data_IF_244836536010
#
_entry.id   IF_244836536010
#
_cell.length_a   1.000
_cell.length_b   1.000
_cell.length_c   1.000
_cell.angle_alpha   90.00
_cell.angle_beta   90.00
_cell.angle_gamma   90.00
#
_symmetry.space_group_name_H-M   'P 1'
#
loop_
_entity.id
_entity.type
_entity.pdbx_description
1 polymer ?
#
# COMPACT_ATOMS: atom_id res chain seq x y z
N UNK A 1 -14.81 22.08 25.49
CA UNK A 1 -13.45 20.98 25.87
C UNK A 1 -13.51 19.73 24.98
N UNK A 2 -14.58 18.95 26.32
CA UNK A 2 -15.14 17.64 25.43
C UNK A 2 -15.50 17.39 24.26
N UNK A 3 -15.91 18.24 23.68
CA UNK A 3 -16.70 17.79 22.65
C UNK A 3 -16.17 18.20 21.33
N UNK A 4 -15.27 19.05 21.69
CA UNK A 4 -13.72 19.11 20.72
C UNK A 4 -12.99 18.24 20.58
N UNK A 5 -12.35 17.57 21.51
CA UNK A 5 -11.59 16.44 21.40
C UNK A 5 -12.13 15.00 20.85
N UNK A 6 -13.67 14.94 21.18
CA UNK A 6 -14.21 14.06 20.44
C UNK A 6 -14.33 14.36 18.48
N UNK A 7 -14.85 15.32 18.27
CA UNK A 7 -14.48 15.96 16.97
C UNK A 7 -13.45 15.19 16.28
N UNK A 8 -12.32 15.73 17.03
CA UNK A 8 -10.49 15.90 16.56
C UNK A 8 -10.22 14.02 16.61
N UNK A 9 -10.96 13.25 17.41
CA UNK A 9 -10.77 11.81 17.39
C UNK A 9 -11.29 11.35 16.23
N UNK A 10 -12.71 11.68 16.22
CA UNK A 10 -13.50 11.58 14.94
C UNK A 10 -12.43 11.39 13.55
N UNK A 11 -12.54 12.85 13.72
CA UNK A 11 -11.51 13.22 12.18
C UNK A 11 -10.42 12.60 12.08
N UNK A 12 -9.25 11.71 12.93
CA UNK A 12 -8.08 11.45 12.92
C UNK A 12 -8.38 10.15 12.82
N UNK A 13 -9.59 9.18 13.10
CA UNK A 13 -10.00 8.08 12.60
C UNK A 13 -10.68 8.11 11.01
N UNK A 14 -11.51 8.88 10.74
CA UNK A 14 -11.68 8.84 9.43
C UNK A 14 -10.21 9.00 8.68
N UNK A 15 -9.79 10.12 8.84
CA UNK A 15 -8.46 9.91 7.93
C UNK A 15 -7.77 8.89 7.83
N UNK A 16 -7.25 7.58 9.55
CA UNK A 16 -6.74 6.72 8.96
C UNK A 16 -7.00 5.68 8.73
N UNK A 17 -8.46 5.86 8.17
CA UNK A 17 -8.90 4.52 7.43
C UNK A 17 -9.03 5.20 6.12
N UNK A 18 -9.12 6.23 5.68
CA UNK A 18 -9.16 6.93 4.27
C UNK A 18 -7.44 6.01 3.74
N UNK A 19 -6.41 6.68 4.08
CA UNK A 19 -5.17 6.42 3.99
C UNK A 19 -5.10 4.65 4.28
N UNK A 20 -6.21 4.30 4.97
CA UNK A 20 -5.74 2.91 4.73
C UNK A 20 -6.08 1.71 3.83
N UNK A 21 -7.20 2.58 3.29
CA UNK A 21 -7.97 2.22 2.11
C UNK A 21 -7.36 2.27 0.62
N UNK A 22 -6.43 3.46 0.87
CA UNK A 22 -5.31 3.95 0.19
C UNK A 22 -4.40 2.87 -0.32
N UNK A 23 -3.89 2.72 1.02
CA UNK A 23 -2.52 1.92 1.32
C UNK A 23 -2.86 0.84 0.52
N UNK A 24 -4.39 -0.11 1.39
CA UNK A 24 -4.52 -1.19 0.18
C UNK A 24 -4.61 -1.52 -0.69
N UNK A 25 -5.20 -0.71 -1.50
CA UNK A 25 -5.37 0.19 -2.83
C UNK A 25 -4.30 -0.23 -3.79
N UNK A 26 -3.31 0.82 -3.14
CA UNK A 26 -2.15 0.84 -3.83
C UNK A 26 -1.01 -0.34 -3.39
N UNK A 27 -1.08 -1.34 -2.60
CA UNK A 27 -0.52 -2.44 -2.64
C UNK A 27 -1.01 -3.31 -3.42
N UNK A 28 -2.22 -3.77 -3.29
CA UNK A 28 -3.40 -4.28 -4.89
C UNK A 28 -3.01 -3.87 -6.17
N UNK A 29 -2.67 -2.61 -6.47
CA UNK A 29 -2.52 -2.16 -7.70
C UNK A 29 -1.08 -2.50 -8.10
N UNK A 30 0.14 -1.94 -7.10
CA UNK A 30 1.34 -2.79 -7.20
C UNK A 30 1.81 -3.92 -7.56
N UNK A 31 0.87 -5.17 -6.81
CA UNK A 31 1.27 -6.54 -7.07
C UNK A 31 0.76 -6.47 -8.59
N UNK A 32 -0.40 -6.16 -9.12
CA UNK A 32 -1.02 -5.97 -10.81
C UNK A 32 -0.10 -5.58 -11.37
N UNK A 33 0.72 -4.77 -11.02
CA UNK A 33 1.59 -3.97 -12.04
C UNK A 33 3.27 -4.85 -11.94
N UNK A 34 3.41 -5.23 -10.91
CA UNK A 34 4.47 -6.51 -10.73
C UNK A 34 4.51 -7.90 -11.34
N UNK A 35 3.17 -8.23 -11.26
CA UNK A 35 3.04 -9.08 -12.15
C UNK A 35 3.09 -9.12 -13.55
N UNK A 36 2.33 -7.86 -14.29
CA UNK A 36 2.68 -7.91 -15.26
C UNK A 36 4.03 -7.38 -15.55
N UNK A 37 4.69 -6.87 -15.43
CA UNK A 37 6.14 -6.62 -15.44
C UNK A 37 7.20 -7.88 -15.78
N UNK A 38 6.78 -9.06 -14.49
CA UNK A 38 7.64 -10.32 -14.38
C UNK A 38 6.82 -11.09 -15.67
N UNK A 39 6.14 -10.85 -15.97
CA UNK A 39 5.23 -11.40 -17.41
C UNK A 39 6.36 -11.33 -18.57
N UNK A 40 6.33 -9.78 -18.59
CA UNK A 40 6.91 -9.30 -19.94
C UNK A 40 8.27 -9.57 -19.75
N UNK A 41 8.99 -9.88 -18.79
CA UNK A 41 10.70 -10.67 -18.70
C UNK A 41 11.15 -9.69 -17.43
N UNK A 42 10.95 -8.80 -16.81
CA UNK A 42 11.60 -8.29 -15.83
C UNK A 42 12.01 -8.99 -15.15
N UNK A 43 12.81 -8.67 -13.70
CA UNK A 43 13.16 -9.42 -12.81
C UNK A 43 12.72 -8.59 -11.65
N UNK A 44 12.38 -9.40 -10.31
CA UNK A 44 11.92 -8.27 -8.93
C UNK A 44 13.04 -8.25 -8.48
N UNK A 45 13.50 -7.11 -8.15
CA UNK A 45 14.80 -6.17 -7.49
C UNK A 45 14.56 -7.04 -6.12
N UNK A 46 13.52 -6.75 -5.33
CA UNK A 46 13.50 -7.76 -4.18
C UNK A 46 13.64 -9.09 -4.00
N UNK A 47 14.37 -9.33 -3.82
CA UNK A 47 14.22 -11.29 -3.36
C UNK A 47 13.36 -11.98 -2.43
N UNK A 48 13.12 -11.48 -1.73
CA UNK A 48 11.69 -11.80 -0.93
C UNK A 48 10.33 -11.51 -2.19
N UNK A 49 10.27 -10.75 -2.61
CA UNK A 49 8.96 -11.05 -3.53
C UNK A 49 8.70 -11.87 -4.97
N UNK A 50 10.56 -11.74 -5.44
CA UNK A 50 10.74 -12.71 -6.37
C UNK A 50 10.36 -14.23 -6.03
N UNK A 51 10.07 -14.21 -4.90
CA UNK A 51 9.40 -16.00 -4.81
C UNK A 51 7.90 -15.88 -5.42
N UNK A 52 7.00 -15.10 -6.34
CA UNK A 52 6.15 -15.23 -6.52
C UNK A 52 5.09 -14.48 -5.42
N UNK A 53 5.76 -13.56 -3.90
CA UNK A 53 5.28 -13.31 -3.01
C UNK A 53 4.46 -11.74 -3.73
N UNK A 54 5.29 -11.20 -4.93
CA UNK A 54 5.62 -9.66 -5.08
C UNK A 54 4.18 -9.04 -6.21
N UNK A 55 3.94 -10.45 -6.68
CA UNK A 55 3.09 -10.54 -8.17
C UNK A 55 1.32 -10.93 -7.55
N UNK A 56 1.08 -11.53 -6.45
CA UNK A 56 -0.02 -12.11 -6.09
C UNK A 56 -0.71 -10.94 -5.02
N UNK A 57 -2.17 -10.58 -5.64
CA UNK A 57 -2.70 -9.37 -5.09
C UNK A 57 -3.07 -10.08 -3.89
N UNK A 58 -4.03 -11.38 -3.57
CA UNK A 58 -4.11 -11.66 -2.47
C UNK A 58 -3.10 -11.51 -1.13
N UNK A 59 -1.95 -11.95 -1.34
CA UNK A 59 -0.76 -11.87 -0.09
C UNK A 59 -0.77 -10.46 -0.48
N UNK A 60 -0.22 -9.46 -1.02
CA UNK A 60 0.13 -7.99 -0.95
C UNK A 60 -1.64 -7.81 -0.08
N UNK A 61 -2.48 -7.57 -0.88
CA UNK A 61 -3.66 -7.19 0.14
C UNK A 61 -4.00 -7.36 1.13
N UNK A 62 -3.82 -8.93 1.76
CA UNK A 62 -4.37 -9.01 2.89
C UNK A 62 -2.72 -8.43 4.21
N UNK A 63 -1.21 -8.78 3.65
CA UNK A 63 -0.93 -8.06 4.20
C UNK A 63 -0.45 -6.28 4.62
N UNK A 64 -1.00 -6.25 3.65
CA UNK A 64 -1.58 -4.31 3.86
C UNK A 64 -2.68 -4.44 4.58
N UNK A 65 -3.43 -4.91 4.37
CA UNK A 65 -5.53 -5.14 5.30
C UNK A 65 -4.65 -5.41 6.98
N UNK A 66 -3.35 -6.17 7.30
CA UNK A 66 -2.63 -6.39 8.48
C UNK A 66 -2.15 -5.38 9.22
N UNK A 67 -1.28 -4.63 8.09
CA UNK A 67 -0.60 -3.50 8.43
C UNK A 67 -1.29 -2.52 9.22
N UNK A 68 -2.44 -2.18 8.64
CA UNK A 68 -3.41 -1.21 8.58
C UNK A 68 -3.90 -1.17 9.91
N UNK A 69 -4.71 -2.47 10.41
CA UNK A 69 -5.39 -3.31 11.16
C UNK A 69 -4.07 -2.87 12.44
N UNK A 70 -2.86 -3.60 12.37
CA UNK A 70 -1.87 -3.00 13.40
C UNK A 70 -1.52 -1.84 13.69
N UNK A 71 -1.28 -0.45 12.18
CA UNK A 71 -0.96 0.70 12.57
C UNK A 71 -1.83 1.41 13.52
N UNK A 72 -3.23 1.02 13.17
CA UNK A 72 -4.45 1.96 13.91
C UNK A 72 -4.47 1.36 15.09
N UNK A 73 -4.32 0.16 15.53
CA UNK A 73 -4.29 -0.72 16.81
C UNK A 73 -3.39 0.06 17.81
N UNK A 74 -1.94 0.17 17.21
CA UNK A 74 -1.10 0.77 17.75
C UNK A 74 -0.85 2.65 17.78
N UNK A 75 -1.84 3.26 17.26
CA UNK A 75 -1.86 4.17 17.51
C UNK A 75 -1.23 5.55 16.64
N UNK A 76 -0.30 4.02 15.63
CA UNK A 76 0.83 4.91 15.08
C UNK A 76 0.15 5.10 13.12
N UNK A 77 -0.81 6.27 13.38
CA UNK A 77 -1.75 6.54 12.10
C UNK A 77 -0.29 7.36 11.28
N UNK A 78 0.40 8.24 12.23
CA UNK A 78 1.23 9.12 10.94
C UNK A 78 2.68 8.08 10.33
N UNK A 79 2.52 6.92 10.71
CA UNK A 79 3.51 5.84 9.90
C UNK A 79 2.61 5.05 8.72
N UNK A 80 1.36 4.94 9.11
CA UNK A 80 0.35 4.85 7.63
C UNK A 80 0.39 5.67 6.43
N UNK A 81 -0.03 7.17 7.18
CA UNK A 81 0.51 8.14 5.71
C UNK A 81 2.54 7.76 5.43
N UNK A 82 2.72 8.07 6.23
CA UNK A 82 5.01 7.47 5.25
C UNK A 82 4.34 6.85 4.21
N UNK A 83 3.78 5.43 4.80
CA UNK A 83 3.80 4.29 3.81
C UNK A 83 3.08 4.39 2.46
N UNK A 84 1.57 5.03 2.87
CA UNK A 84 0.92 5.58 1.90
C UNK A 84 1.52 6.70 0.87
N UNK A 85 2.26 7.24 1.29
CA UNK A 85 2.46 8.12 0.43
C UNK A 85 3.77 7.69 -0.41
N UNK A 86 4.94 6.45 0.26
CA UNK A 86 5.91 6.05 -0.37
C UNK A 86 5.67 5.20 -1.32
N UNK A 87 4.10 4.82 -1.58
CA UNK A 87 3.58 3.52 -2.54
C UNK A 87 3.04 4.61 -3.82
N UNK A 88 3.35 5.56 -3.91
CA UNK A 88 2.76 5.99 -5.68
C UNK A 88 3.81 6.16 -6.36
N UNK A 89 5.26 6.24 -5.89
CA UNK A 89 6.31 6.68 -6.71
C UNK A 89 6.51 4.98 -7.11
N UNK A 90 6.56 3.61 -6.17
CA UNK A 90 6.91 2.56 -6.84
C UNK A 90 5.95 2.12 -7.74
N UNK A 91 4.54 2.32 -7.63
CA UNK A 91 3.11 2.19 -8.28
C UNK A 91 3.45 3.00 -9.94
N UNK A 92 3.84 4.06 -9.82
CA UNK A 92 4.57 5.20 -11.10
C UNK A 92 5.80 4.48 -11.93
N UNK A 93 6.86 4.37 -11.18
CA UNK A 93 7.50 3.29 -11.83
C UNK A 93 7.30 1.99 -11.88
N UNK A 94 6.56 1.16 -11.81
CA UNK A 94 6.28 -0.29 -12.52
C UNK A 94 5.06 0.40 -13.54
N UNK A 95 4.49 0.77 -13.46
CA UNK A 95 3.73 1.44 -15.03
C UNK A 95 4.79 2.05 -15.82
N UNK A 96 5.50 2.75 -15.86
CA UNK A 96 6.34 3.14 -16.23
C UNK A 96 7.58 2.66 -17.58
N UNK A 97 7.43 1.28 -16.19
CA UNK A 97 8.25 0.06 -16.60
C UNK A 97 7.50 -0.95 -17.69
N UNK A 98 6.40 -1.00 -17.78
CA UNK A 98 5.14 -1.67 -18.52
C UNK A 98 5.37 -0.77 -19.69
N UNK A 99 4.88 0.64 -19.76
CA UNK A 99 4.94 1.51 -20.69
C UNK A 99 6.47 0.93 -21.88
N UNK A 100 7.27 1.13 -21.14
CA UNK A 100 8.46 1.16 -22.16
C UNK A 100 8.65 0.07 -22.45
N UNK A 101 7.72 -0.89 -22.44
CA UNK A 101 8.30 -2.53 -22.99
C UNK A 101 6.89 -2.82 -23.93
N UNK A 102 5.94 -1.30 -24.04
CA UNK A 102 4.96 -1.93 -24.51
C UNK A 102 5.26 -1.03 -26.07
#
# INVERSE_FOLDING_TARGET
MARLRLLVAEANLRKGILLGIAFVGLNILDARLTGTTLVLGASELNPIAATGFGSSMLLKGLIAIVIVIALLFFRRGNLLKWLSLGMPPIVLWNGLAIWSWS
#
